data_IF_291238325916
#
_entry.id   IF_291238325916
#
_cell.length_a   1.000
_cell.length_b   1.000
_cell.length_c   1.000
_cell.angle_alpha   90.00
_cell.angle_beta   90.00
_cell.angle_gamma   90.00
#
_symmetry.space_group_name_H-M   'P 1'
#
loop_
_entity.id
_entity.type
_entity.pdbx_description
1 polymer ?
#
# COMPACT_ATOMS: atom_id res chain seq x y z
N UNK A 1 -1.75 -15.85 -24.91
CA UNK A 1 -0.21 -16.02 -25.48
C UNK A 1 0.20 -14.57 -23.63
N UNK A 2 -0.37 -14.03 -24.03
CA UNK A 2 -0.39 -12.82 -22.16
C UNK A 2 -0.06 -13.39 -20.82
N UNK A 3 -0.83 -14.02 -20.69
CA UNK A 3 -0.57 -14.63 -19.38
C UNK A 3 0.42 -15.88 -19.19
N UNK A 4 1.09 -15.95 -20.16
CA UNK A 4 2.59 -17.37 -19.97
C UNK A 4 3.18 -16.07 -19.48
N UNK A 5 3.33 -15.27 -20.03
CA UNK A 5 4.48 -14.10 -20.24
C UNK A 5 4.41 -13.19 -18.68
N UNK A 6 3.70 -13.05 -17.62
CA UNK A 6 3.36 -12.50 -16.56
C UNK A 6 3.93 -13.78 -15.45
N UNK A 7 3.21 -15.10 -15.31
CA UNK A 7 3.78 -15.77 -14.42
C UNK A 7 5.30 -16.23 -14.88
N UNK A 8 5.85 -16.14 -15.67
CA UNK A 8 7.36 -16.03 -15.66
C UNK A 8 7.98 -14.48 -15.61
N UNK A 9 6.92 -13.36 -15.83
CA UNK A 9 7.80 -12.53 -14.92
C UNK A 9 7.70 -12.12 -13.35
N UNK A 10 6.73 -12.69 -12.75
CA UNK A 10 6.72 -12.65 -11.31
C UNK A 10 7.81 -13.48 -10.78
N UNK A 11 8.03 -14.92 -11.20
CA UNK A 11 9.48 -15.92 -11.23
C UNK A 11 10.29 -15.65 -11.83
N UNK A 12 10.42 -14.73 -12.46
CA UNK A 12 11.67 -14.23 -13.05
C UNK A 12 12.37 -13.00 -12.17
N UNK A 13 11.26 -12.02 -11.66
CA UNK A 13 11.74 -10.75 -10.64
C UNK A 13 11.51 -11.52 -9.34
N UNK A 14 10.77 -12.18 -9.09
CA UNK A 14 11.00 -13.66 -7.61
C UNK A 14 12.53 -13.90 -7.81
N UNK A 15 13.22 -14.53 -8.56
CA UNK A 15 14.28 -15.23 -8.86
C UNK A 15 15.61 -13.79 -8.89
N UNK A 16 15.40 -12.76 -9.98
CA UNK A 16 16.14 -12.11 -9.99
C UNK A 16 16.00 -11.41 -8.37
N UNK A 17 15.01 -10.84 -7.93
CA UNK A 17 15.21 -10.66 -6.80
C UNK A 17 15.97 -11.25 -5.67
N UNK A 18 15.72 -12.79 -5.71
CA UNK A 18 16.78 -13.47 -4.77
C UNK A 18 18.13 -13.74 -5.53
N UNK A 19 18.20 -13.33 -6.76
CA UNK A 19 19.47 -13.25 -7.31
C UNK A 19 20.77 -11.87 -7.11
N UNK A 20 19.75 -10.49 -6.69
CA UNK A 20 19.83 -9.04 -6.64
C UNK A 20 20.08 -9.28 -5.01
N UNK A 21 19.55 -10.34 -4.01
CA UNK A 21 20.00 -10.28 -2.56
C UNK A 21 21.43 -10.70 -2.39
N UNK A 22 22.12 -11.47 -2.92
CA UNK A 22 23.09 -11.96 -2.85
C UNK A 22 24.07 -10.65 -3.12
N UNK A 23 24.00 -9.23 -3.82
CA UNK A 23 24.80 -8.04 -4.22
C UNK A 23 24.37 -6.91 -3.76
N UNK A 24 23.70 -6.63 -2.20
CA UNK A 24 23.22 -5.56 -1.89
C UNK A 24 24.29 -5.48 -0.78
N UNK A 25 24.61 -4.09 -0.56
CA UNK A 25 25.24 -3.77 0.34
C UNK A 25 24.81 -4.19 1.72
N UNK A 26 25.46 -4.46 2.69
CA UNK A 26 25.62 -4.55 3.75
C UNK A 26 25.59 -3.91 4.25
N UNK A 27 24.82 -3.77 5.49
CA UNK A 27 24.85 -2.61 6.73
C UNK A 27 26.23 -2.51 7.10
N UNK A 28 26.37 -1.35 6.53
CA UNK A 28 28.18 -0.78 7.61
C UNK A 28 27.61 0.60 8.46
N UNK A 29 28.31 0.04 9.71
CA UNK A 29 28.40 1.01 10.72
C UNK A 29 29.13 2.61 10.08
N UNK A 30 28.66 3.79 10.50
CA UNK A 30 29.27 4.98 9.92
C UNK A 30 30.52 4.99 10.62
N UNK A 31 31.52 4.79 9.51
CA UNK A 31 33.34 4.91 10.07
C UNK A 31 33.54 6.26 11.19
N UNK A 32 34.34 5.69 11.88
CA UNK A 32 34.73 6.93 13.20
C UNK A 32 33.34 6.85 13.76
N UNK A 33 32.62 6.61 13.99
CA UNK A 33 31.37 6.85 14.95
C UNK A 33 31.15 5.05 15.79
N UNK A 34 31.14 5.61 17.00
CA UNK A 34 30.40 4.36 17.99
C UNK A 34 29.08 3.74 17.30
N UNK A 35 29.19 2.78 17.47
CA UNK A 35 27.71 1.85 17.24
C UNK A 35 26.34 1.93 18.18
N UNK A 36 25.80 2.76 16.97
CA UNK A 36 24.41 2.77 17.78
C UNK A 36 23.65 1.90 18.28
N UNK A 37 22.48 1.63 19.14
CA UNK A 37 22.12 0.77 19.23
C UNK A 37 20.88 0.42 17.76
N UNK A 38 20.65 0.81 16.60
CA UNK A 38 19.87 0.64 15.36
C UNK A 38 21.14 -0.53 15.00
N UNK A 39 22.46 0.48 14.75
CA UNK A 39 23.60 -0.42 13.91
C UNK A 39 23.72 -2.25 15.35
N UNK A 40 23.65 -1.58 16.03
CA UNK A 40 23.93 -3.43 16.85
C UNK A 40 22.89 -4.24 17.08
N UNK A 41 21.70 -4.01 16.29
CA UNK A 41 20.35 -4.57 16.35
C UNK A 41 20.69 -5.08 15.21
N UNK A 42 21.13 -4.30 13.84
CA UNK A 42 20.78 -5.27 12.49
C UNK A 42 21.89 -5.87 12.43
N UNK A 43 23.16 -5.74 12.59
CA UNK A 43 24.32 -6.42 12.69
C UNK A 43 24.25 -7.80 13.16
N UNK A 44 23.58 -7.75 14.65
CA UNK A 44 23.10 -8.79 15.28
C UNK A 44 21.94 -9.41 14.44
N UNK A 45 21.42 -9.36 13.94
CA UNK A 45 20.05 -10.19 13.18
C UNK A 45 20.85 -10.63 11.56
N UNK A 46 21.93 -9.29 11.04
CA UNK A 46 22.38 -9.78 9.99
C UNK A 46 23.06 -11.06 10.18
N UNK A 47 24.02 -11.15 11.27
CA UNK A 47 24.89 -12.55 11.79
C UNK A 47 24.14 -13.31 12.38
N UNK A 48 22.72 -13.56 12.28
CA UNK A 48 21.56 -14.38 12.19
C UNK A 48 21.29 -14.87 10.67
N UNK A 49 21.79 -14.58 10.02
CA UNK A 49 21.28 -14.70 8.56
C UNK A 49 19.76 -14.53 8.40
N UNK A 50 19.87 -13.31 8.68
CA UNK A 50 17.98 -12.70 8.64
C UNK A 50 18.65 -11.51 7.56
N UNK A 51 17.29 -10.93 6.70
CA UNK A 51 17.30 -9.62 5.45
C UNK A 51 16.96 -8.62 6.77
N UNK A 52 18.28 -7.74 6.25
CA UNK A 52 17.99 -6.71 6.90
C UNK A 52 18.04 -5.47 6.29
N UNK A 53 17.89 -4.55 6.42
CA UNK A 53 17.06 -3.27 5.40
C UNK A 53 18.78 -2.61 5.22
N UNK A 54 18.80 -2.38 4.09
CA UNK A 54 20.20 -0.86 3.60
C UNK A 54 19.64 0.64 4.95
N UNK A 55 21.11 1.49 4.62
CA UNK A 55 21.32 2.83 5.26
C UNK A 55 20.15 3.81 4.58
N UNK A 56 19.76 3.56 3.46
CA UNK A 56 19.43 3.87 2.02
C UNK A 56 17.65 4.11 2.59
N UNK A 57 17.08 2.99 3.54
CA UNK A 57 15.75 2.93 3.61
C UNK A 57 15.60 3.26 5.27
N UNK A 58 16.52 3.60 6.19
CA UNK A 58 16.28 4.61 7.18
C UNK A 58 16.50 6.03 6.74
N UNK A 59 15.18 6.71 6.45
CA UNK A 59 14.91 8.07 6.55
C UNK A 59 15.47 9.27 7.44
N UNK A 60 16.00 9.66 6.90
CA UNK A 60 16.32 11.32 8.42
C UNK A 60 15.28 11.96 8.42
N UNK A 61 15.16 12.34 9.93
CA UNK A 61 14.04 13.23 10.67
C UNK A 61 13.68 14.67 9.44
N UNK A 62 14.12 14.91 8.85
CA UNK A 62 13.81 16.17 7.43
C UNK A 62 13.22 15.28 6.45
N UNK A 63 13.23 14.05 6.04
CA UNK A 63 12.90 13.23 4.87
C UNK A 63 11.42 12.94 5.84
N UNK A 64 11.72 12.61 6.79
CA UNK A 64 10.01 11.81 7.71
C UNK A 64 9.09 13.44 7.60
N UNK A 65 9.63 14.29 7.75
CA UNK A 65 9.21 15.37 8.52
C UNK A 65 8.54 15.92 7.21
N UNK A 66 9.16 15.64 5.65
CA UNK A 66 8.85 16.02 4.21
C UNK A 66 7.33 15.02 3.84
N UNK A 67 7.99 13.89 4.17
CA UNK A 67 6.84 12.83 4.21
C UNK A 67 5.96 13.06 4.70
N UNK A 68 5.48 13.96 6.26
CA UNK A 68 4.61 14.04 6.94
C UNK A 68 3.92 15.27 6.32
N UNK A 69 4.29 16.23 5.59
CA UNK A 69 3.70 17.15 4.89
C UNK A 69 3.12 16.86 4.42
N UNK A 70 3.52 15.97 3.35
CA UNK A 70 2.77 15.18 1.80
C UNK A 70 1.44 14.13 2.49
N UNK A 71 1.77 13.66 3.34
CA UNK A 71 0.34 13.01 4.48
C UNK A 71 -0.81 13.48 5.05
N UNK A 72 -0.64 15.02 4.93
CA UNK A 72 -1.29 16.04 5.84
C UNK A 72 -2.36 16.28 4.43
N UNK A 73 -1.71 16.56 2.82
CA UNK A 73 -2.32 17.22 1.97
C UNK A 73 -3.09 15.85 1.23
N UNK A 74 -2.31 14.58 1.21
CA UNK A 74 -3.06 13.23 1.13
C UNK A 74 -4.28 12.97 1.91
N UNK A 75 -4.41 13.14 2.67
CA UNK A 75 -5.86 13.34 4.05
C UNK A 75 -6.30 14.23 3.50
N UNK A 76 -5.89 15.17 3.21
CA UNK A 76 -6.86 16.61 3.28
C UNK A 76 -7.73 16.14 1.33
N UNK A 77 -7.14 15.68 0.88
CA UNK A 77 -7.44 14.79 -0.27
C UNK A 77 -8.83 13.79 -0.35
N UNK A 78 -8.72 13.09 0.73
CA UNK A 78 -9.69 11.32 0.60
C UNK A 78 -10.73 12.25 1.52
N UNK A 79 -10.48 13.30 2.83
CA UNK A 79 -11.50 13.99 3.19
C UNK A 79 -12.12 15.22 2.31
N UNK A 80 -11.44 15.56 1.39
CA UNK A 80 -11.85 16.24 0.23
C UNK A 80 -13.18 15.34 -0.57
N UNK A 81 -12.70 13.92 -0.86
CA UNK A 81 -13.55 13.46 -0.96
C UNK A 81 -14.58 12.85 -1.11
N UNK A 82 -14.60 12.48 0.83
CA UNK A 82 -15.54 11.65 1.49
C UNK A 82 -16.79 13.27 1.86
N UNK A 83 -16.42 14.54 1.39
CA UNK A 83 -17.06 15.30 1.48
C UNK A 83 -18.56 15.70 0.12
N UNK A 84 -18.22 15.15 -0.76
CA UNK A 84 -18.55 15.15 -2.43
C UNK A 84 -18.55 13.91 -2.34
N UNK A 85 -18.49 12.48 -2.14
CA UNK A 85 -18.92 10.96 -3.12
C UNK A 85 -20.39 10.71 -2.74
N UNK A 86 -20.99 10.50 -3.46
CA UNK A 86 -22.54 10.42 -3.46
C UNK A 86 -22.89 9.60 -4.65
N UNK A 87 -23.99 8.74 -4.43
CA UNK A 87 -24.52 7.95 -5.73
C UNK A 87 -24.93 9.14 -6.83
N UNK A 88 -24.61 8.41 -8.18
CA UNK A 88 -24.67 8.87 -9.50
C UNK A 88 -23.64 9.87 -9.86
N UNK A 89 -22.92 10.13 -8.88
CA UNK A 89 -21.29 10.55 -9.01
C UNK A 89 -20.07 9.69 -10.25
N UNK A 90 -19.62 10.03 -11.10
CA UNK A 90 -18.89 9.35 -11.71
C UNK A 90 -17.61 9.27 -11.10
N UNK A 91 -16.66 8.08 -11.63
CA UNK A 91 -15.27 8.01 -10.78
C UNK A 91 -14.28 9.02 -11.65
N UNK A 92 -14.64 9.32 -12.71
CA UNK A 92 -14.08 10.52 -13.26
C UNK A 92 -13.88 12.38 -12.08
N UNK A 93 -15.20 12.26 -12.08
CA UNK A 93 -15.90 13.62 -11.16
C UNK A 93 -14.68 13.47 -10.13
N UNK A 94 -14.47 11.93 -9.00
CA UNK A 94 -13.72 11.69 -8.54
C UNK A 94 -11.76 12.09 -8.49
N UNK A 95 -11.85 11.79 -9.84
CA UNK A 95 -10.05 12.16 -10.53
C UNK A 95 -10.26 13.71 -10.43
N UNK A 96 -11.38 14.50 -11.19
CA UNK A 96 -11.05 15.97 -10.96
C UNK A 96 -10.99 16.57 -10.05
N UNK A 97 -11.57 15.74 -8.23
CA UNK A 97 -11.88 16.84 -7.19
C UNK A 97 -10.05 16.59 -6.53
N UNK A 98 -9.70 15.32 -6.88
CA UNK A 98 -8.37 15.03 -6.09
C UNK A 98 -7.66 15.76 -6.78
N UNK A 99 -7.44 16.11 -8.20
CA UNK A 99 -6.74 17.27 -8.89
C UNK A 99 -6.43 18.47 -8.54
N UNK A 100 -7.82 18.93 -8.47
CA UNK A 100 -8.32 20.03 -8.14
C UNK A 100 -7.03 20.23 -6.64
N UNK A 101 -7.72 19.40 -5.86
CA UNK A 101 -7.22 19.58 -4.03
C UNK A 101 -5.71 19.63 -4.34
N UNK A 102 -4.99 19.11 -5.06
CA UNK A 102 -3.33 19.16 -5.18
C UNK A 102 -3.33 20.04 -5.90
N UNK A 103 -4.06 20.72 -6.91
CA UNK A 103 -3.55 22.17 -7.72
C UNK A 103 -3.54 23.07 -6.67
N UNK A 104 -4.50 23.19 -5.53
CA UNK A 104 -4.91 24.02 -4.72
C UNK A 104 -3.83 24.03 -3.57
N UNK A 105 -3.37 23.47 -3.46
CA UNK A 105 -2.27 23.11 -2.20
C UNK A 105 -0.65 22.52 -2.37
N UNK A 106 -0.52 23.11 -4.12
CA UNK A 106 0.62 23.14 -4.54
C UNK A 106 1.11 21.15 -4.22
N UNK A 107 0.23 20.46 -4.30
CA UNK A 107 0.96 19.09 -4.65
C UNK A 107 1.04 18.48 -5.99
N UNK A 108 1.46 17.63 -6.02
CA UNK A 108 1.68 16.75 -7.87
C UNK A 108 1.01 15.17 -7.20
N UNK A 109 -0.34 15.26 -8.03
CA UNK A 109 -0.88 13.76 -7.74
C UNK A 109 0.24 12.43 -8.51
N UNK A 110 0.62 11.45 -7.58
CA UNK A 110 1.92 10.82 -8.19
C UNK A 110 1.78 10.05 -9.09
N UNK A 111 0.05 9.48 -9.23
CA UNK A 111 -0.18 8.43 -10.21
C UNK A 111 -0.43 8.68 -11.39
N UNK A 112 -0.58 10.32 -11.82
CA UNK A 112 -0.75 10.72 -13.21
C UNK A 112 0.76 10.72 -13.90
N UNK A 113 0.48 9.62 -14.96
CA UNK A 113 1.94 9.35 -15.74
C UNK A 113 2.67 8.53 -15.25
N UNK A 114 2.58 8.22 -13.88
CA UNK A 114 3.19 6.97 -13.64
C UNK A 114 3.15 5.67 -14.86
N UNK A 115 4.19 5.49 -15.53
CA UNK A 115 4.27 4.19 -16.19
C UNK A 115 3.16 4.04 -17.31
N UNK A 116 2.71 5.11 -17.25
CA UNK A 116 1.63 5.29 -18.26
C UNK A 116 -0.02 5.41 -18.03
N UNK A 117 -0.16 5.57 -16.44
CA UNK A 117 -1.36 5.45 -15.75
C UNK A 117 -1.80 7.02 -15.85
N UNK A 118 -3.07 6.32 -16.51
CA UNK A 118 -3.40 8.10 -17.07
C UNK A 118 -4.09 9.34 -16.40
N UNK A 119 -4.45 8.92 -15.09
CA UNK A 119 -5.72 9.26 -13.81
C UNK A 119 -4.62 10.05 -12.52
N UNK A 120 -5.13 10.50 -12.15
CA UNK A 120 -4.16 11.41 -10.71
C UNK A 120 -4.36 10.55 -9.37
N UNK A 121 -5.45 9.83 -10.02
CA UNK A 121 -5.83 8.32 -8.55
C UNK A 121 -6.65 7.28 -8.71
N UNK A 122 -6.59 6.29 -8.18
CA UNK A 122 -7.06 5.43 -8.44
C UNK A 122 -8.84 4.66 -7.86
N UNK A 123 -9.25 4.38 -8.63
CA UNK A 123 -10.55 4.12 -8.03
C UNK A 123 -11.37 2.52 -7.88
N UNK A 124 -11.52 1.96 -7.46
CA UNK A 124 -11.54 0.46 -7.38
C UNK A 124 -13.27 0.26 -6.88
N UNK A 125 -13.88 0.01 -7.82
CA UNK A 125 -15.34 -0.63 -7.15
C UNK A 125 -15.63 -1.74 -7.30
N UNK A 126 -16.52 -2.52 -6.28
CA UNK A 126 -16.48 -3.51 -5.89
C UNK A 126 -15.86 -4.74 -6.08
N UNK A 127 -15.79 -5.61 -7.14
CA UNK A 127 -15.10 -6.31 -7.56
C UNK A 127 -13.42 -6.30 -8.56
N UNK A 128 -13.60 -4.83 -8.48
CA UNK A 128 -12.13 -4.15 -8.80
C UNK A 128 -11.08 -3.75 -7.31
N UNK A 129 -10.01 -4.67 -7.52
CA UNK A 129 -9.28 -4.99 -6.06
C UNK A 129 -8.49 -3.85 -5.66
N UNK A 130 -7.55 -3.22 -6.96
CA UNK A 130 -7.09 -2.03 -7.21
C UNK A 130 -6.74 -1.33 -8.76
N UNK A 131 -6.26 -0.04 -8.61
CA UNK A 131 -5.94 0.29 -9.88
C UNK A 131 -7.15 0.56 -10.85
N UNK A 132 -7.87 0.89 -10.18
CA UNK A 132 -8.87 1.34 -11.10
C UNK A 132 -9.06 2.84 -11.66
N UNK A 133 -9.16 2.46 -12.99
CA UNK A 133 -8.84 4.24 -13.76
C UNK A 133 -9.98 4.54 -13.90
N UNK A 134 -10.33 5.92 -13.53
CA UNK A 134 -11.46 7.08 -13.36
C UNK A 134 -11.98 7.27 -14.75
N UNK A 135 -13.11 6.97 -14.89
CA UNK A 135 -13.90 6.83 -15.96
C UNK A 135 -14.94 7.33 -16.00
N UNK A 136 -15.33 8.07 -17.20
CA UNK A 136 -17.38 8.69 -17.24
C UNK A 136 -18.81 7.76 -17.03
N UNK A 137 -17.84 6.78 -17.54
CA UNK A 137 -18.77 5.47 -17.75
C UNK A 137 -19.06 4.80 -16.22
N UNK A 138 -18.33 4.82 -15.10
CA UNK A 138 -18.32 4.36 -13.89
C UNK A 138 -19.12 5.53 -12.94
N UNK A 139 -20.50 5.07 -13.34
CA UNK A 139 -21.24 5.35 -12.58
C UNK A 139 -21.52 4.93 -10.94
N UNK A 140 -21.20 5.48 -9.94
CA UNK A 140 -21.75 5.47 -8.32
C UNK A 140 -22.81 4.82 -8.36
N UNK A 141 -23.60 3.10 -7.92
CA UNK A 141 -24.98 3.16 -7.28
C UNK A 141 -25.07 3.08 -6.30
N UNK A 142 -25.85 2.80 -5.73
CA UNK A 142 -26.35 2.53 -3.61
C UNK A 142 -26.13 1.27 -3.91
N UNK A 143 -25.25 1.15 -3.22
CA UNK A 143 -25.15 -0.33 -2.39
C UNK A 143 -23.57 -0.72 -3.07
N UNK A 144 -22.87 0.37 -3.82
CA UNK A 144 -21.39 0.16 -4.20
C UNK A 144 -20.46 0.32 -2.99
N UNK A 145 -19.71 -0.31 -3.17
CA UNK A 145 -18.31 0.34 -2.25
C UNK A 145 -16.66 0.34 -3.20
N UNK A 146 -16.40 1.30 -2.57
CA UNK A 146 -15.18 1.95 -3.54
C UNK A 146 -13.81 2.07 -2.89
N UNK A 147 -12.80 1.86 -3.58
CA UNK A 147 -11.63 2.22 -2.88
C UNK A 147 -10.90 3.63 -3.97
N UNK A 148 -10.63 4.81 -3.00
CA UNK A 148 -10.03 5.81 -3.48
C UNK A 148 -8.65 5.88 -3.10
N UNK A 149 -8.23 6.04 -3.73
CA UNK A 149 -6.66 5.43 -3.51
C UNK A 149 -5.32 6.16 -3.83
N UNK A 150 -4.62 7.37 -3.24
CA UNK A 150 -4.00 8.59 -3.77
C UNK A 150 -2.97 8.60 -3.17
N UNK A 151 -2.11 8.96 -4.25
CA UNK A 151 -0.33 9.22 -3.75
C UNK A 151 0.03 10.67 -3.97
N UNK A 152 0.18 11.05 -2.90
CA UNK A 152 0.61 12.60 -3.36
C UNK A 152 2.27 13.07 -3.29
N UNK A 153 2.18 14.26 -4.11
CA UNK A 153 3.86 14.81 -4.17
C UNK A 153 3.71 16.26 -3.69
N UNK A 154 4.44 16.71 -2.85
CA UNK A 154 4.97 17.66 -1.87
C UNK A 154 6.40 18.02 -1.61
N UNK A 155 6.97 19.10 -1.86
CA UNK A 155 8.41 19.36 -2.09
C UNK A 155 9.23 18.20 -2.46
N UNK A 156 8.74 17.24 -3.08
CA UNK A 156 9.60 16.14 -3.73
C UNK A 156 9.65 14.47 -2.41
N UNK A 157 8.46 14.94 -1.46
CA UNK A 157 8.47 13.73 -1.38
C UNK A 157 6.99 13.17 -1.35
N UNK A 158 6.72 12.08 -1.67
CA UNK A 158 5.37 11.05 -1.76
C UNK A 158 5.43 10.65 -0.26
N UNK A 159 3.50 10.60 -0.09
CA UNK A 159 2.92 10.04 0.17
C UNK A 159 1.91 9.32 0.39
N UNK A 160 1.21 7.97 0.96
CA UNK A 160 0.16 7.14 0.15
C UNK A 160 -0.62 6.84 1.20
N UNK A 161 -2.28 7.13 0.67
CA UNK A 161 -2.91 6.46 0.91
C UNK A 161 -4.41 6.02 0.30
N UNK A 162 -5.27 4.61 0.83
CA UNK A 162 -6.59 4.73 0.73
C UNK A 162 -7.20 4.46 1.69
N UNK A 163 -8.94 4.50 0.91
CA UNK A 163 -9.91 4.80 1.88
C UNK A 163 -11.08 3.72 1.41
N UNK A 164 -11.73 3.34 2.14
CA UNK A 164 -13.16 2.82 1.27
C UNK A 164 -14.19 3.45 1.83
N UNK A 165 -15.17 3.88 0.60
CA UNK A 165 -16.44 4.02 1.03
C UNK A 165 -17.61 3.17 0.45
N UNK A 166 -18.73 3.71 1.27
CA UNK A 166 -19.99 2.78 0.71
C UNK A 166 -21.05 3.71 0.26
N UNK A 167 -21.36 3.77 -0.71
CA UNK A 167 -22.60 4.15 -1.49
C UNK A 167 -24.06 4.28 -0.74
N UNK A 168 -24.34 4.62 0.00
CA UNK A 168 -25.89 4.79 0.53
C UNK A 168 -25.64 3.82 1.24
N UNK A 169 -27.05 2.80 0.91
CA UNK A 169 -27.16 1.20 1.76
C UNK A 169 -26.40 0.14 0.93
N UNK A 170 -25.52 -0.59 1.67
CA UNK A 170 -24.79 -1.56 1.19
C UNK A 170 -25.75 -2.89 1.85
N UNK A 171 -24.84 -4.39 0.76
CA UNK A 171 -25.21 -5.78 2.12
C UNK A 171 -24.96 -5.84 3.58
N UNK A 172 -25.16 -6.55 3.88
CA UNK A 172 -24.14 -6.79 5.36
C UNK A 172 -22.92 -7.40 5.64
N UNK A 173 -22.82 -8.19 4.00
CA UNK A 173 -21.56 -8.94 3.80
C UNK A 173 -20.93 -8.02 3.39
N UNK A 174 -20.88 -7.29 2.34
CA UNK A 174 -19.88 -5.57 1.53
C UNK A 174 -19.41 -4.79 3.38
N UNK A 175 -20.66 -4.10 4.06
CA UNK A 175 -20.34 -3.56 5.10
C UNK A 175 -19.27 -4.22 6.14
N UNK A 176 -19.46 -5.50 6.04
CA UNK A 176 -18.27 -6.28 6.80
C UNK A 176 -16.95 -6.49 6.16
N UNK A 177 -17.00 -7.03 4.89
CA UNK A 177 -15.81 -6.75 4.46
C UNK A 177 -14.83 -4.95 4.62
N UNK A 178 -15.83 -4.22 4.37
CA UNK A 178 -15.09 -2.86 4.54
C UNK A 178 -14.58 -2.77 5.73
N UNK A 179 -15.01 -3.16 6.60
CA UNK A 179 -14.61 -3.16 8.45
C UNK A 179 -13.60 -4.05 8.38
N UNK A 180 -14.07 -5.52 7.95
CA UNK A 180 -12.63 -6.58 8.17
C UNK A 180 -11.23 -5.90 7.53
N UNK A 181 -11.58 -5.49 6.75
CA UNK A 181 -10.07 -4.90 5.69
C UNK A 181 -9.61 -3.60 6.36
N UNK A 182 -10.30 -2.92 7.12
CA UNK A 182 -9.54 -1.77 8.32
C UNK A 182 -9.08 -2.60 9.37
N UNK A 183 -10.02 -3.80 9.96
CA UNK A 183 -9.28 -3.88 11.26
C UNK A 183 -8.21 -4.80 10.60
N UNK A 184 -7.60 -5.67 9.53
CA UNK A 184 -6.37 -5.78 8.59
C UNK A 184 -5.66 -4.83 8.54
N UNK A 185 -5.30 -3.26 8.57
CA UNK A 185 -4.78 -2.55 8.18
C UNK A 185 -4.68 -2.55 10.08
N UNK A 186 -5.03 -2.06 10.85
CA UNK A 186 -5.37 -1.76 12.20
C UNK A 186 -4.36 -3.13 12.50
N UNK A 187 -4.31 -4.03 12.70
CA UNK A 187 -3.82 -5.54 13.25
C UNK A 187 -2.91 -5.15 12.67
N UNK A 188 -2.14 -5.08 11.26
CA UNK A 188 -0.96 -5.07 10.25
C UNK A 188 -0.10 -4.24 11.07
N UNK A 189 -0.33 -2.74 11.21
CA UNK A 189 -0.37 -1.93 12.39
C UNK A 189 0.87 -2.14 13.75
N UNK A 190 -0.14 -2.90 14.18
CA UNK A 190 -0.20 -3.39 16.13
C UNK A 190 1.05 -4.32 15.70
N UNK A 191 1.24 -5.06 14.60
CA UNK A 191 2.32 -6.03 14.38
C UNK A 191 3.33 -5.89 14.42
N UNK A 192 3.37 -4.39 13.25
CA UNK A 192 4.75 -3.83 12.80
C UNK A 192 5.34 -3.12 14.05
N UNK A 193 5.94 -3.84 14.95
CA UNK A 193 7.52 -3.47 16.16
C UNK A 193 8.62 -3.53 15.37
N UNK A 194 9.54 -1.97 16.27
CA UNK A 194 11.06 -2.15 16.13
C UNK A 194 11.70 -3.58 16.44
N UNK A 195 12.46 -3.58 15.67
CA UNK A 195 12.88 -5.08 15.18
C UNK A 195 12.73 -5.85 15.02
N UNK A 196 10.79 -6.18 14.89
CA UNK A 196 9.67 -7.46 14.24
C UNK A 196 10.46 -7.44 12.82
N UNK A 197 9.90 -8.43 11.84
CA UNK A 197 10.18 -8.60 10.31
C UNK A 197 8.23 -8.56 10.14
N UNK A 198 9.11 -7.84 8.54
CA UNK A 198 7.64 -7.93 7.65
C UNK A 198 6.40 -8.82 7.60
N UNK A 199 7.01 -9.96 7.65
CA UNK A 199 6.11 -11.50 7.87
C UNK A 199 5.49 -11.22 8.86
N UNK A 200 5.54 -10.86 10.39
CA UNK A 200 4.65 -10.64 11.55
C UNK A 200 3.79 -9.95 11.05
N UNK A 201 3.90 -8.41 10.15
CA UNK A 201 2.49 -7.96 9.66
C UNK A 201 1.43 -8.83 8.18
N UNK A 202 2.43 -9.79 7.79
CA UNK A 202 1.45 -10.10 6.73
C UNK A 202 0.85 -11.26 7.70
N UNK A 203 1.24 -12.15 8.41
CA UNK A 203 0.61 -13.24 9.25
C UNK A 203 -0.37 -12.75 10.34
N UNK A 204 -0.05 -11.36 10.56
CA UNK A 204 -1.45 -11.13 12.24
C UNK A 204 -2.22 -10.74 10.67
N UNK A 205 -2.20 -10.04 9.34
CA UNK A 205 -3.37 -9.82 8.59
C UNK A 205 -3.90 -11.06 8.62
N UNK A 206 -3.42 -11.74 7.31
CA UNK A 206 -4.16 -12.89 6.75
C UNK A 206 -4.75 -14.00 7.93
N UNK A 207 -3.89 -14.12 9.14
CA UNK A 207 -4.66 -14.54 10.37
C UNK A 207 -6.13 -14.07 10.85
N UNK A 208 -6.64 -13.07 10.58
CA UNK A 208 -7.50 -12.12 11.16
C UNK A 208 -8.61 -11.92 9.92
N UNK A 209 -8.45 -11.91 8.08
CA UNK A 209 -8.90 -12.10 7.31
C UNK A 209 -10.15 -13.75 7.37
N UNK A 210 -8.89 -14.57 7.19
CA UNK A 210 -8.85 -16.02 7.44
C UNK A 210 -10.35 -16.47 8.08
N UNK A 211 -10.29 -15.61 9.40
CA UNK A 211 -11.51 -16.01 10.53
C UNK A 211 -12.81 -15.72 9.90
N UNK A 212 -12.97 -15.05 9.01
CA UNK A 212 -14.02 -14.45 7.82
C UNK A 212 -14.39 -15.16 6.98
N UNK A 213 -13.20 -16.56 6.28
CA UNK A 213 -13.12 -16.99 5.28
C UNK A 213 -12.37 -16.05 3.79
N UNK A 214 -11.98 -14.66 4.04
CA UNK A 214 -12.05 -13.75 3.28
C UNK A 214 -10.10 -13.97 2.40
N UNK A 215 -10.58 -14.10 1.03
CA UNK A 215 -8.89 -13.98 0.76
C UNK A 215 -8.03 -13.18 0.47
N UNK A 216 -6.86 -13.10 1.30
CA UNK A 216 -5.77 -11.90 1.37
C UNK A 216 -4.82 -12.02 -0.23
N UNK A 217 -4.84 -10.99 -1.17
CA UNK A 217 -4.10 -11.26 -2.03
C UNK A 217 -2.73 -11.25 -2.04
N UNK A 218 -2.29 -12.16 -3.02
CA UNK A 218 -1.12 -12.30 -2.84
C UNK A 218 0.35 -11.91 -4.11
N UNK A 219 -0.40 -11.62 -5.05
CA UNK A 219 0.29 -10.99 -6.09
C UNK A 219 0.39 -9.63 -6.06
N UNK A 220 0.15 -8.76 -5.04
CA UNK A 220 0.27 -7.55 -4.53
C UNK A 220 0.99 -7.34 -3.28
N UNK A 221 1.58 -6.15 -2.77
CA UNK A 221 1.64 -6.14 -1.50
C UNK A 221 1.94 -4.78 -1.20
N UNK A 222 1.91 -3.99 0.28
CA UNK A 222 2.40 -2.71 0.07
C UNK A 222 3.97 -2.06 0.09
N UNK A 223 4.38 -1.27 0.09
CA UNK A 223 6.14 -1.03 0.13
C UNK A 223 6.63 0.33 0.90
N UNK A 224 7.65 0.21 0.52
CA UNK A 224 8.63 1.31 0.76
C UNK A 224 8.06 2.95 0.00
N UNK A 225 8.03 3.87 1.08
CA UNK A 225 7.40 5.39 0.32
C UNK A 225 8.30 6.13 0.64
N UNK A 226 8.14 7.20 0.16
CA UNK A 226 8.85 8.37 0.68
C UNK A 226 9.86 9.32 0.16
N UNK A 227 10.76 8.91 -0.77
CA UNK A 227 11.61 9.42 -1.93
C UNK A 227 11.50 9.36 -3.10
N UNK A 228 10.64 7.98 -3.31
CA UNK A 228 10.06 7.67 -4.11
C UNK A 228 8.66 7.23 -4.23
N UNK A 229 7.88 7.02 -5.32
CA UNK A 229 6.34 6.65 -5.12
C UNK A 229 6.91 4.68 -4.66
N UNK A 230 7.37 4.23 -5.06
CA UNK A 230 7.35 3.00 -4.60
C UNK A 230 9.30 2.36 -4.62
N UNK A 231 9.39 2.37 -2.61
CA UNK A 231 10.88 1.63 -2.71
C UNK A 231 10.76 0.50 -1.74
N UNK A 232 12.08 -0.08 -1.65
CA UNK A 232 11.96 -1.08 -0.88
C UNK A 232 11.75 -0.82 0.85
N UNK A 233 11.04 -1.53 1.68
CA UNK A 233 10.74 -2.87 1.62
C UNK A 233 9.70 -3.21 0.96
N UNK A 234 9.26 -4.46 0.44
CA UNK A 234 7.89 -5.31 -0.19
C UNK A 234 6.94 -5.66 1.27
N UNK A 235 5.99 -5.14 1.48
CA UNK A 235 4.91 -5.58 2.81
C UNK A 235 3.93 -6.44 2.48
N UNK A 236 4.21 -7.67 2.32
CA UNK A 236 3.51 -8.51 2.07
C UNK A 236 2.16 -8.63 3.09
N UNK A 237 0.92 -9.03 2.93
CA UNK A 237 -0.24 -8.87 3.90
C UNK A 237 -0.53 -10.12 3.74
N UNK A 238 0.43 -11.80 4.00
CA UNK A 238 0.07 -13.03 4.12
C UNK A 238 1.73 -13.30 4.80
N UNK A 239 1.70 -14.43 5.39
CA UNK A 239 3.17 -15.47 5.97
C UNK A 239 3.16 -15.53 7.00
N UNK A 240 4.55 -15.59 7.25
CA UNK A 240 5.00 -16.03 8.73
C UNK A 240 5.56 -15.39 9.51
N UNK A 241 5.44 -15.85 10.28
CA UNK A 241 6.23 -14.34 11.72
C UNK A 241 7.80 -15.02 11.87
N UNK A 242 8.02 -13.97 11.91
CA UNK A 242 10.32 -13.81 11.82
C UNK A 242 10.29 -14.22 10.53
N UNK A 243 10.01 -13.84 9.67
CA UNK A 243 10.14 -13.67 7.98
C UNK A 243 9.74 -12.59 7.23
N UNK A 244 11.10 -12.53 6.35
CA UNK A 244 11.04 -11.03 5.34
C UNK A 244 12.28 -9.99 5.83
N UNK A 245 11.97 -8.89 5.61
CA UNK A 245 12.80 -7.81 6.17
C UNK A 245 12.80 -7.69 7.46
N UNK A 246 13.82 -7.15 8.46
CA UNK A 246 14.06 -6.16 9.72
C UNK A 246 13.32 -5.17 9.43
N UNK A 247 12.55 -4.74 10.60
CA UNK A 247 12.12 -3.44 10.28
C UNK A 247 12.58 -2.77 11.49
N UNK A 248 13.11 -1.43 11.05
CA UNK A 248 13.88 -0.71 12.33
C UNK A 248 13.22 0.77 12.25
N UNK A 249 13.81 1.11 13.30
CA UNK A 249 13.06 2.88 13.39
C UNK A 249 13.94 3.73 12.10
N UNK A 250 13.17 4.61 11.76
CA UNK A 250 13.30 5.79 10.35
C UNK A 250 13.22 4.98 9.29
N UNK A 251 12.75 3.37 9.20
CA UNK A 251 11.86 3.10 7.85
C UNK A 251 10.44 3.82 7.87
N UNK A 252 10.07 4.06 6.50
CA UNK A 252 8.81 4.18 5.91
C UNK A 252 8.39 3.29 4.98
N UNK A 253 6.83 3.39 5.14
CA UNK A 253 5.99 1.88 4.45
C UNK A 253 4.86 2.35 4.34
N UNK A 254 3.99 2.00 3.20
CA UNK A 254 2.91 0.97 3.35
C UNK A 254 2.12 0.16 4.13
N UNK A 255 0.84 0.26 4.82
CA UNK A 255 -0.08 -1.48 4.94
C UNK A 255 -1.37 -0.89 4.14
N UNK A 256 -1.54 -1.71 3.75
CA UNK A 256 -2.34 -1.93 2.59
C UNK A 256 -3.12 -2.78 2.04
N UNK A 257 -4.10 -3.64 2.63
CA UNK A 257 -3.92 -5.08 2.77
C UNK A 257 -5.44 -4.85 1.66
N UNK A 258 -5.67 -5.69 0.96
CA UNK A 258 -6.34 -6.23 -0.22
C UNK A 258 -7.27 -7.08 0.35
N UNK A 259 -8.35 -7.00 0.82
CA UNK A 259 -9.52 -8.01 1.21
C UNK A 259 -10.25 -8.39 0.11
N UNK A 260 -10.10 -9.83 -0.47
CA UNK A 260 -11.94 -9.91 -1.11
C UNK A 260 -12.15 -11.32 0.20
N UNK A 261 -13.51 -10.92 -0.64
CA UNK A 261 -14.52 -11.95 -0.01
C UNK A 261 -14.84 -13.51 0.13
N UNK A 262 -13.63 -13.45 -1.28
CA UNK A 262 -13.75 -14.74 -1.90
C UNK A 262 -12.47 -15.56 -2.21
N UNK A 263 -11.80 -16.04 -3.12
CA UNK A 263 -11.00 -16.04 -3.71
C UNK A 263 -9.55 -15.25 -3.41
N UNK A 264 -8.46 -15.39 -3.12
CA UNK A 264 -7.45 -14.73 -2.94
C UNK A 264 -7.08 -14.29 -4.43
N UNK A 265 -6.81 -14.78 -5.28
CA UNK A 265 -6.66 -14.74 -6.77
C UNK A 265 -7.05 -14.05 -7.36
N UNK A 266 -6.51 -12.80 -8.32
CA UNK A 266 -7.22 -11.18 -8.98
C UNK A 266 -6.06 -11.80 -10.48
N UNK A 267 -6.60 -11.41 -10.95
CA UNK A 267 -6.57 -10.51 -12.67
C UNK A 267 -6.33 -9.81 -12.70
N UNK A 268 -5.23 -9.27 -14.39
CA UNK A 268 -5.33 -7.71 -14.87
C UNK A 268 -7.25 -7.85 -15.37
N UNK A 269 -7.49 -6.52 -15.67
CA UNK A 269 -9.31 -6.79 -16.48
C UNK A 269 -8.66 -7.06 -17.97
N UNK A 270 -9.39 -7.91 -18.68
CA UNK A 270 -9.10 -8.37 -20.05
C UNK A 270 -9.77 -6.86 -20.83
N UNK A 271 -10.40 -6.22 -20.66
CA UNK A 271 -11.12 -4.95 -21.22
C UNK A 271 -10.16 -3.59 -20.89
N UNK A 272 -9.25 -3.82 -19.59
CA UNK A 272 -8.88 -2.55 -19.49
C UNK A 272 -7.45 -2.21 -20.67
N UNK A 273 -7.28 -1.32 -21.38
CA UNK A 273 -7.11 -0.99 -22.63
C UNK A 273 -5.54 -0.50 -21.97
N UNK A 274 -5.24 -0.30 -21.00
CA UNK A 274 -3.62 0.37 -20.27
C UNK A 274 -3.15 -1.02 -19.54
N UNK A 275 -4.31 -2.36 -18.56
CA UNK A 275 -3.11 -3.21 -18.18
C UNK A 275 -3.04 -2.92 -17.00
N UNK A 276 -3.97 -1.96 -16.18
CA UNK A 276 -3.78 -2.01 -14.86
C UNK A 276 -4.68 -2.44 -13.88
N UNK A 277 -6.02 -2.20 -14.40
CA UNK A 277 -7.03 -2.62 -13.72
C UNK A 277 -7.06 -3.98 -13.12
N UNK A 278 -6.70 -4.29 -12.00
CA UNK A 278 -7.02 -5.75 -10.94
C UNK A 278 -8.45 -5.86 -10.69
N UNK A 279 -8.55 -7.06 -11.01
CA UNK A 279 -10.03 -7.59 -10.47
C UNK A 279 -9.96 -9.32 -9.65
N UNK A 280 -10.80 -9.28 -8.91
CA UNK A 280 -11.20 -10.54 -8.28
C UNK A 280 -11.42 -11.75 -9.23
N UNK A 281 -10.93 -12.99 -9.09
CA UNK A 281 -11.22 -14.48 -9.73
C UNK A 281 -12.44 -14.51 -9.71
N UNK A 282 -13.10 -14.46 -9.25
CA UNK A 282 -14.60 -15.07 -8.70
C UNK A 282 -15.78 -14.00 -8.58
N UNK A 283 -15.77 -12.55 -9.00
CA UNK A 283 -16.14 -12.21 -9.49
C UNK A 283 -16.82 -11.27 -8.37
N UNK A 284 -16.08 -11.61 -6.89
CA UNK A 284 -17.00 -11.20 -5.77
C UNK A 284 -15.89 -9.74 -5.36
N UNK A 285 -17.08 -8.91 -4.57
CA UNK A 285 -16.41 -7.63 -4.01
C UNK A 285 -14.87 -7.63 -2.85
N UNK A 286 -13.76 -7.09 -2.96
CA UNK A 286 -12.69 -6.53 -2.57
C UNK A 286 -12.95 -5.17 -2.05
N UNK A 287 -12.01 -5.10 -0.48
CA UNK A 287 -12.08 -4.02 -0.22
C UNK A 287 -10.22 -4.08 0.65
N UNK A 288 -9.94 -2.71 0.30
CA UNK A 288 -8.93 -1.89 0.66
C UNK A 288 -8.38 -0.74 1.67
N UNK A 289 -8.03 -1.02 2.46
CA UNK A 289 -7.19 0.33 3.32
C UNK A 289 -6.14 0.76 3.39
N UNK A 290 -5.85 1.60 3.24
CA UNK A 290 -4.13 2.20 3.40
C UNK A 290 -3.79 3.06 4.39
N UNK A 291 -2.16 3.39 4.71
CA UNK A 291 -1.89 4.33 5.48
C UNK A 291 -0.60 4.47 4.99
N UNK A 292 0.20 4.99 4.72
CA UNK A 292 2.36 5.23 4.99
C UNK A 292 2.20 5.63 6.42
N UNK A 293 2.94 4.75 7.10
CA UNK A 293 3.55 4.54 8.49
C UNK A 293 4.75 5.21 8.51
N UNK A 294 5.80 5.49 9.45
CA UNK A 294 6.98 5.25 9.83
C UNK A 294 7.34 4.68 10.90
N UNK A 295 8.26 3.64 10.88
CA UNK A 295 8.79 2.72 12.49
C UNK A 295 9.53 3.64 13.01
N UNK A 296 9.32 4.00 14.20
CA UNK A 296 9.95 4.35 15.14
C UNK A 296 10.36 3.47 16.14
N UNK A 297 10.65 4.27 17.58
CA UNK A 297 11.64 3.26 18.70
C UNK A 297 10.41 2.05 19.50
N UNK A 298 9.10 2.98 18.97
CA UNK A 298 7.82 2.16 20.21
C UNK A 298 6.94 1.63 19.38
N UNK A 299 6.83 1.64 18.05
CA UNK A 299 6.06 0.90 17.08
C UNK A 299 5.94 2.03 15.87
N UNK A 300 4.97 1.83 14.96
CA UNK A 300 4.57 2.60 13.90
C UNK A 300 3.99 4.07 14.51
N UNK A 301 3.77 5.10 13.11
CA UNK A 301 2.80 5.81 13.38
C UNK A 301 2.67 6.63 12.36
N UNK A 302 1.42 6.91 11.91
CA UNK A 302 0.47 7.09 10.87
C UNK A 302 1.65 8.89 10.27
N UNK A 303 1.57 8.56 8.89
CA UNK A 303 1.80 9.84 8.61
C UNK A 303 0.59 10.44 7.42
N UNK A 304 -0.39 9.78 7.23
CA UNK A 304 -1.64 10.13 6.87
C UNK A 304 -3.28 10.13 7.36
N UNK A 305 -3.03 10.63 8.40
CA UNK A 305 -4.19 10.91 8.84
C UNK A 305 -5.17 11.73 8.99
#
# INVERSE_FOLDING_TARGET
VVSVIWCTFVELVNLSMQMNFKKKKRWHALSGQPLTELDKQVMYWESKGKLVPTREMVKTPEQIEGIRKSGVVNTGVLDEVAKQIHEGMNTQEIDDICMKYCEDHHAVPACLNYEGFPKSVCTSINEVVCHGIPKKEDVLKNGDIINVDMTTIVDGYYADASRMFIIGKTTPEKEQLVRVAKECLEIGAEAAKPYSFVGDIGHAIQKHAEKYHYGVVRDLCGHGVGIKFHEEPDVMHFGHKGTGMLLVPGMVFTIEPMINMGTWKVFIDAEDPYGWEIVTGDELPSAQWEHTFVMTEHGVEILTH
#
